data_IF_388894541358
#
_entry.id   IF_388894541358
#
_cell.length_a   1.000
_cell.length_b   1.000
_cell.length_c   1.000
_cell.angle_alpha   90.00
_cell.angle_beta   90.00
_cell.angle_gamma   90.00
#
_symmetry.space_group_name_H-M   'P 1'
#
loop_
_entity.id
_entity.type
_entity.pdbx_description
1 polymer ?
#
# COMPACT_ATOMS: atom_id res chain seq x y z
N UNK A 1 -18.24 23.77 4.79
CA UNK A 1 -17.92 22.22 4.37
C UNK A 1 -16.49 22.46 4.76
N UNK A 2 -16.05 21.14 4.74
CA UNK A 2 -14.64 20.80 4.98
C UNK A 2 -14.32 19.83 4.00
N UNK A 3 -12.96 19.56 3.85
CA UNK A 3 -12.05 18.05 2.78
C UNK A 3 -10.87 18.35 2.65
N UNK A 4 -10.62 17.53 2.18
CA UNK A 4 -8.85 17.25 1.38
C UNK A 4 -9.13 18.23 0.39
N UNK A 5 -9.84 18.03 -0.87
CA UNK A 5 -9.78 18.41 -2.21
C UNK A 5 -8.55 17.92 -3.00
N UNK A 6 -7.79 17.18 -2.66
CA UNK A 6 -6.56 17.22 -3.43
C UNK A 6 -6.67 16.26 -4.77
N UNK A 7 -6.43 16.27 -6.01
CA UNK A 7 -6.49 16.56 -7.21
C UNK A 7 -7.99 16.71 -7.59
N UNK A 8 -8.29 18.05 -8.05
CA UNK A 8 -9.57 18.58 -8.15
C UNK A 8 -10.01 18.11 -9.34
N UNK A 9 -11.31 17.63 -9.30
CA UNK A 9 -12.02 17.11 -10.06
C UNK A 9 -13.88 17.62 -10.38
N UNK A 10 -14.17 16.56 -11.45
CA UNK A 10 -15.39 16.64 -11.58
C UNK A 10 -16.69 16.81 -10.29
N UNK A 11 -16.06 15.78 -9.46
CA UNK A 11 -16.90 15.28 -9.00
C UNK A 11 -16.90 16.05 -7.60
N UNK A 12 -15.68 16.55 -7.72
CA UNK A 12 -15.51 18.09 -6.23
C UNK A 12 -16.02 18.70 -6.84
N UNK A 13 -16.23 19.76 -7.84
CA UNK A 13 -16.85 20.65 -8.89
C UNK A 13 -18.54 20.80 -8.71
N UNK A 14 -19.26 19.77 -8.99
CA UNK A 14 -20.49 19.13 -8.73
C UNK A 14 -21.05 19.02 -7.44
N UNK A 15 -20.35 18.89 -6.46
CA UNK A 15 -20.14 18.85 -4.77
C UNK A 15 -20.33 20.36 -4.14
N UNK A 16 -19.30 21.55 -5.09
CA UNK A 16 -19.34 22.43 -4.32
C UNK A 16 -20.70 23.08 -4.99
N UNK A 17 -21.19 23.10 -6.18
CA UNK A 17 -22.25 23.23 -6.96
C UNK A 17 -23.59 23.04 -6.17
N UNK A 18 -23.63 21.70 -5.60
CA UNK A 18 -24.65 21.19 -5.30
C UNK A 18 -24.99 22.04 -3.84
N UNK A 19 -23.50 22.40 -2.87
CA UNK A 19 -23.66 22.88 -1.86
C UNK A 19 -24.26 24.41 -1.77
N UNK A 20 -23.77 25.10 -3.19
CA UNK A 20 -23.93 26.34 -3.48
C UNK A 20 -25.16 26.89 -3.68
N UNK A 21 -26.30 25.61 -3.60
CA UNK A 21 -27.86 25.69 -3.48
C UNK A 21 -28.32 26.16 -2.59
N UNK A 22 -27.89 25.97 -1.36
CA UNK A 22 -28.43 26.18 0.33
C UNK A 22 -27.88 27.54 0.62
N UNK A 23 -26.52 28.47 -0.16
CA UNK A 23 -26.45 29.66 0.31
C UNK A 23 -24.92 30.03 -0.26
N UNK A 24 -24.33 30.87 0.47
CA UNK A 24 -22.98 31.49 0.42
C UNK A 24 -21.97 30.25 0.47
N UNK A 25 -21.38 29.33 0.22
CA UNK A 25 -20.10 28.32 0.25
C UNK A 25 -18.93 28.90 0.89
N UNK A 26 -18.92 28.55 2.04
CA UNK A 26 -17.46 28.81 2.81
C UNK A 26 -16.76 26.86 2.58
N UNK A 27 -15.27 27.33 2.53
CA UNK A 27 -14.55 25.96 1.97
C UNK A 27 -13.46 25.79 3.29
N UNK A 28 -13.49 24.97 4.29
CA UNK A 28 -12.39 24.60 4.99
C UNK A 28 -11.78 23.29 4.26
N UNK A 29 -10.19 23.97 4.41
CA UNK A 29 -9.14 22.88 3.45
C UNK A 29 -8.05 22.15 4.73
N UNK A 30 -8.23 20.91 5.09
CA UNK A 30 -7.82 20.10 5.63
C UNK A 30 -6.06 20.45 5.29
N UNK A 31 -5.26 20.85 6.39
CA UNK A 31 -3.65 21.08 6.27
C UNK A 31 -2.77 19.51 5.51
N UNK A 32 -1.64 20.13 4.81
CA UNK A 32 -1.00 18.75 4.12
C UNK A 32 -0.40 17.89 5.33
N UNK A 33 -0.65 18.46 7.04
CA UNK A 33 -0.22 17.29 8.20
C UNK A 33 -1.58 16.57 8.51
N UNK A 34 -2.18 17.29 8.83
CA UNK A 34 -3.83 16.96 9.11
C UNK A 34 -3.88 15.61 8.09
N UNK A 35 -4.10 15.85 6.84
CA UNK A 35 -4.10 14.95 5.56
C UNK A 35 -3.27 13.82 5.48
N UNK A 36 -2.04 13.83 5.94
CA UNK A 36 -1.00 12.85 6.17
C UNK A 36 -1.34 12.16 7.32
N UNK A 37 -1.70 12.91 8.76
CA UNK A 37 -1.97 12.15 9.59
C UNK A 37 -3.14 11.32 9.66
N UNK A 38 -4.09 11.94 8.93
CA UNK A 38 -5.41 10.62 8.89
C UNK A 38 -5.67 9.75 7.69
N UNK A 39 -4.69 10.04 6.71
CA UNK A 39 -4.51 8.78 5.64
C UNK A 39 -3.02 8.55 5.31
N UNK A 40 -2.55 8.73 6.50
CA UNK A 40 -0.91 7.84 5.73
C UNK A 40 -0.37 7.85 5.13
N UNK A 41 -0.74 9.34 4.07
CA UNK A 41 -0.05 9.98 2.81
C UNK A 41 0.44 10.98 2.55
N UNK A 42 0.87 11.51 1.87
CA UNK A 42 1.18 12.81 1.39
C UNK A 42 0.06 12.95 0.32
N UNK A 43 -0.41 14.33 -0.01
CA UNK A 43 -1.08 15.25 -1.08
C UNK A 43 -0.14 15.09 -1.87
N UNK A 44 -1.29 15.13 -3.19
CA UNK A 44 -0.49 15.30 -4.80
C UNK A 44 -0.04 16.96 -4.75
N UNK A 45 -0.92 17.72 -4.38
CA UNK A 45 -1.06 19.41 -4.22
C UNK A 45 -0.61 19.82 -3.17
N UNK A 46 -0.03 20.84 -3.02
CA UNK A 46 0.36 21.05 -1.58
C UNK A 46 -1.18 21.97 -1.18
N UNK A 47 -1.08 22.42 0.17
CA UNK A 47 -2.30 22.65 0.96
C UNK A 47 -2.70 23.65 0.23
N UNK A 48 -1.73 24.85 -0.25
CA UNK A 48 -1.58 26.06 -1.03
C UNK A 48 -2.09 25.84 -2.55
N UNK A 49 -1.84 25.03 -3.07
CA UNK A 49 -2.29 24.47 -4.47
C UNK A 49 -3.51 24.53 -4.63
N UNK A 50 -4.10 23.34 -3.58
CA UNK A 50 -5.59 22.67 -3.39
C UNK A 50 -6.60 24.30 -2.51
N UNK A 51 -6.23 25.13 -1.59
CA UNK A 51 -6.57 26.20 -1.96
C UNK A 51 -6.59 27.19 -2.70
N UNK A 52 -5.42 27.36 -3.51
CA UNK A 52 -5.65 27.92 -5.36
C UNK A 52 -6.86 27.55 -5.96
N UNK A 53 -6.90 26.17 -6.02
CA UNK A 53 -8.05 25.91 -6.92
C UNK A 53 -9.52 25.62 -6.56
N UNK A 54 -9.63 25.75 -5.33
CA UNK A 54 -10.76 25.74 -4.56
C UNK A 54 -11.46 27.19 -4.42
N UNK A 55 -10.23 28.32 -4.30
CA UNK A 55 -10.97 29.63 -4.14
C UNK A 55 -11.56 30.03 -5.61
N UNK A 56 -10.78 29.35 -6.54
CA UNK A 56 -10.96 29.68 -8.04
C UNK A 56 -12.27 29.02 -8.66
N UNK A 57 -13.03 28.76 -8.29
CA UNK A 57 -14.75 27.75 -8.78
C UNK A 57 -15.31 28.81 -7.97
N UNK A 58 -16.16 29.06 -8.98
CA UNK A 58 -17.72 29.86 -9.25
C UNK A 58 -18.29 29.54 -8.05
N UNK A 59 -18.56 28.50 -7.57
CA UNK A 59 -19.42 28.32 -6.16
C UNK A 59 -18.72 28.58 -4.98
N UNK A 60 -17.88 28.70 -5.04
CA UNK A 60 -17.08 29.12 -3.33
C UNK A 60 -16.62 30.42 -3.00
N UNK A 61 -17.68 31.19 -2.56
CA UNK A 61 -17.44 32.21 -2.06
C UNK A 61 -15.90 32.30 -0.95
N UNK A 62 -15.92 31.60 0.05
CA UNK A 62 -14.18 32.19 0.52
C UNK A 62 -14.23 30.75 0.91
N UNK A 63 -12.59 30.20 1.19
CA UNK A 63 -12.16 29.42 1.76
C UNK A 63 -10.97 29.34 2.01
N UNK A 64 -10.39 28.21 2.91
CA UNK A 64 -8.91 28.64 4.18
C UNK A 64 -8.45 27.30 4.04
N UNK A 65 -6.99 27.01 4.53
CA UNK A 65 -6.76 26.11 5.37
C UNK A 65 -6.79 25.96 6.97
N UNK A 66 -7.19 24.88 7.24
CA UNK A 66 -7.80 24.37 8.44
C UNK A 66 -6.93 24.94 9.54
N UNK A 67 -6.95 25.43 10.72
CA UNK A 67 -5.74 25.51 12.02
C UNK A 67 -5.79 24.69 12.32
N UNK A 68 -6.79 23.62 12.50
CA UNK A 68 -6.73 22.34 13.35
C UNK A 68 -6.15 21.15 13.29
N UNK A 69 -6.55 19.60 13.76
CA UNK A 69 -5.87 18.62 13.62
C UNK A 69 -7.10 17.94 13.11
N UNK A 70 -6.70 16.35 12.96
CA UNK A 70 -7.48 15.34 13.30
C UNK A 70 -8.91 15.88 12.47
N UNK A 71 -10.06 14.70 13.08
CA UNK A 71 -11.26 14.36 12.12
C UNK A 71 -12.18 16.29 12.07
N UNK A 72 -11.83 16.98 13.27
CA UNK A 72 -12.42 18.20 13.57
C UNK A 72 -11.39 19.01 12.93
N UNK A 73 -10.12 19.04 11.98
CA UNK A 73 -9.63 20.27 11.97
C UNK A 73 -10.22 21.52 11.70
N UNK A 74 -11.39 21.58 11.56
CA UNK A 74 -12.15 22.45 10.99
C UNK A 74 -12.85 23.21 12.62
N UNK A 75 -12.48 22.55 13.13
CA UNK A 75 -13.44 23.41 14.40
C UNK A 75 -13.41 24.50 15.05
N UNK A 76 -12.48 25.39 15.19
CA UNK A 76 -11.81 26.59 15.55
C UNK A 76 -12.89 27.54 14.40
N UNK A 77 -12.57 27.50 13.23
CA UNK A 77 -12.72 28.17 12.17
C UNK A 77 -14.87 28.20 11.70
N UNK A 78 -15.13 26.86 11.79
CA UNK A 78 -16.85 26.37 12.16
C UNK A 78 -17.16 27.38 13.45
N UNK A 79 -16.59 27.15 14.35
CA UNK A 79 -17.13 28.27 15.30
C UNK A 79 -17.02 29.69 15.44
N UNK A 80 -16.21 29.92 15.25
CA UNK A 80 -16.05 31.62 14.28
C UNK A 80 -17.19 32.04 13.55
N UNK A 81 -17.49 31.26 12.44
CA UNK A 81 -18.05 31.10 11.65
C UNK A 81 -19.47 31.11 11.73
N UNK A 82 -19.87 30.42 12.66
CA UNK A 82 -21.28 29.61 12.92
C UNK A 82 -22.14 29.65 11.48
N UNK A 83 -21.68 28.72 10.39
CA UNK A 83 -22.38 28.79 9.43
C UNK A 83 -23.89 28.15 9.94
N UNK A 84 -24.89 28.21 9.17
CA UNK A 84 -26.12 27.19 9.38
C UNK A 84 -26.40 26.19 8.59
N UNK A 85 -25.55 25.64 7.80
CA UNK A 85 -25.50 24.39 7.16
C UNK A 85 -24.17 24.15 7.24
N UNK A 86 -23.66 22.28 8.10
CA UNK A 86 -22.71 21.94 7.78
C UNK A 86 -22.94 21.11 6.25
N UNK A 87 -22.34 21.07 5.53
CA UNK A 87 -22.05 20.11 4.17
C UNK A 87 -21.69 19.20 4.10
N UNK A 88 -21.60 18.01 3.89
CA UNK A 88 -20.63 16.79 3.85
C UNK A 88 -21.14 15.84 2.90
N UNK A 89 -20.18 15.43 2.49
CA UNK A 89 -20.24 14.01 1.22
C UNK A 89 -20.18 12.83 2.15
N UNK A 90 -21.10 11.76 1.95
CA UNK A 90 -21.30 10.47 2.41
C UNK A 90 -20.03 9.26 2.63
N UNK A 91 -18.80 9.99 1.88
CA UNK A 91 -17.52 9.42 2.61
C UNK A 91 -16.95 10.46 3.50
N UNK A 92 -17.57 10.97 4.13
CA UNK A 92 -16.94 12.46 4.97
C UNK A 92 -17.44 12.83 5.97
N UNK A 93 -19.16 11.93 5.88
CA UNK A 93 -19.86 11.89 7.39
C UNK A 93 -19.19 10.84 7.91
N UNK A 94 -19.38 11.61 9.72
CA UNK A 94 -18.87 10.56 10.48
C UNK A 94 -19.86 11.35 11.58
N UNK A 95 -20.21 9.93 12.52
CA UNK A 95 -20.85 10.32 13.82
C UNK A 95 -20.67 11.61 14.73
N UNK A 96 -19.07 11.47 14.56
CA UNK A 96 -18.59 12.78 15.84
C UNK A 96 -18.81 14.24 15.00
N UNK A 97 -18.58 14.20 13.25
CA UNK A 97 -18.93 15.64 13.02
C UNK A 97 -20.81 16.16 13.16
N UNK A 98 -21.39 15.06 12.99
CA UNK A 98 -22.84 14.63 13.22
C UNK A 98 -22.65 15.64 14.64
N UNK A 99 -22.63 15.02 15.77
CA UNK A 99 -22.71 15.24 16.93
C UNK A 99 -21.82 16.79 17.43
N UNK A 100 -20.48 17.13 16.81
CA UNK A 100 -20.52 18.54 16.45
C UNK A 100 -21.09 19.54 16.18
N UNK A 101 -22.13 19.22 14.76
CA UNK A 101 -22.95 19.88 14.40
C UNK A 101 -23.78 20.19 15.28
N UNK A 102 -24.75 19.19 15.92
CA UNK A 102 -25.85 19.01 16.90
C UNK A 102 -25.39 20.03 18.19
N UNK A 103 -24.33 19.87 18.76
CA UNK A 103 -24.04 20.53 19.77
C UNK A 103 -23.90 22.22 19.51
N UNK A 104 -23.51 22.79 18.26
CA UNK A 104 -23.28 24.16 18.07
C UNK A 104 -25.04 24.56 17.35
N UNK A 105 -25.88 23.26 16.98
CA UNK A 105 -27.60 23.53 16.57
C UNK A 105 -26.84 24.10 14.91
N UNK A 106 -26.08 23.50 14.41
CA UNK A 106 -25.75 23.58 12.83
C UNK A 106 -26.55 22.78 12.12
N UNK A 107 -27.23 22.80 10.99
CA UNK A 107 -27.94 21.66 10.26
C UNK A 107 -27.07 20.71 9.79
N UNK A 108 -26.81 19.53 9.24
CA UNK A 108 -26.48 18.87 8.97
C UNK A 108 -26.86 17.91 8.03
N UNK A 109 -25.88 17.82 6.86
CA UNK A 109 -26.21 18.17 5.41
C UNK A 109 -25.62 17.02 4.91
N UNK A 110 -25.98 15.90 4.28
CA UNK A 110 -25.31 15.04 3.90
C UNK A 110 -25.67 15.21 2.00
N UNK A 111 -24.50 14.95 1.31
CA UNK A 111 -24.80 15.43 -0.50
C UNK A 111 -25.05 13.61 -1.16
N UNK A 112 -25.92 14.10 -1.75
CA UNK A 112 -25.81 12.68 -2.89
C UNK A 112 -25.34 12.06 -3.60
N UNK A 113 -24.18 13.08 -3.83
CA UNK A 113 -23.09 12.78 -4.70
C UNK A 113 -23.63 12.66 -6.29
N UNK A 114 -24.58 13.62 -6.94
CA UNK A 114 -25.34 13.65 -8.15
C UNK A 114 -24.02 14.08 -9.32
N UNK A 115 -23.78 13.52 -10.13
CA UNK A 115 -22.50 13.89 -11.03
C UNK A 115 -23.52 14.88 -11.90
N UNK A 116 -22.38 16.28 -12.60
CA UNK A 116 -23.25 16.94 -13.05
C UNK A 116 -23.30 16.51 -14.68
N UNK A 117 -25.04 16.29 -14.98
CA UNK A 117 -25.28 16.46 -16.68
C UNK A 117 -25.07 14.85 -16.49
N UNK A 118 -24.28 14.54 -17.75
CA UNK A 118 -23.45 13.06 -18.30
C UNK A 118 -22.46 13.00 -17.87
N UNK A 119 -21.57 13.82 -16.80
CA UNK A 119 -20.21 13.43 -16.62
C UNK A 119 -20.07 12.16 -15.56
N UNK A 120 -18.85 11.29 -16.21
CA UNK A 120 -18.65 10.41 -15.73
C UNK A 120 -18.66 10.21 -13.63
N UNK A 121 -18.77 9.57 -13.21
CA UNK A 121 -18.77 9.64 -11.72
C UNK A 121 -17.38 9.91 -11.09
N UNK A 122 -16.49 10.69 -10.37
CA UNK A 122 -15.09 11.03 -10.11
C UNK A 122 -15.14 10.72 -8.55
N UNK A 123 -13.78 10.58 -8.76
CA UNK A 123 -12.97 10.40 -7.34
C UNK A 123 -11.61 10.27 -7.36
N UNK A 124 -11.11 11.31 -6.10
CA UNK A 124 -10.12 11.24 -6.05
C UNK A 124 -8.98 9.92 -5.98
N UNK A 125 -9.71 9.22 -5.36
CA UNK A 125 -9.33 7.62 -5.03
C UNK A 125 -9.41 7.17 -6.64
N UNK A 126 -10.06 6.91 -7.28
CA UNK A 126 -10.47 6.69 -8.64
C UNK A 126 -9.21 7.02 -9.63
N UNK A 127 -9.03 8.11 -9.44
CA UNK A 127 -8.23 8.97 -10.28
C UNK A 127 -6.78 8.58 -10.27
N UNK A 128 -6.46 8.29 -8.65
CA UNK A 128 -4.82 7.70 -7.97
C UNK A 128 -5.01 6.47 -8.51
N UNK A 129 -6.04 5.60 -8.96
CA UNK A 129 -5.83 4.17 -9.73
C UNK A 129 -5.41 4.40 -11.46
N UNK A 130 -5.23 5.64 -11.71
CA UNK A 130 -4.85 5.32 -12.91
C UNK A 130 -3.51 5.29 -12.86
N UNK A 131 -2.87 5.05 -12.14
CA UNK A 131 -1.49 4.52 -12.45
C UNK A 131 -1.44 3.22 -12.08
N UNK A 132 -1.22 2.59 -13.27
CA UNK A 132 -1.27 0.89 -13.56
C UNK A 132 0.34 0.00 -13.11
N UNK A 133 1.00 0.79 -12.43
CA UNK A 133 2.54 0.72 -11.74
C UNK A 133 2.11 -0.65 -10.03
N UNK A 134 2.62 -1.55 -10.70
CA UNK A 134 1.95 -2.36 -9.78
C UNK A 134 2.81 -2.74 -8.57
N UNK A 135 1.75 -3.37 -7.19
CA UNK A 135 2.39 -3.77 -5.96
C UNK A 135 3.57 -5.50 -6.39
N UNK A 136 4.17 -5.54 -4.99
CA UNK A 136 5.12 -6.64 -5.45
C UNK A 136 4.65 -7.59 -4.11
N UNK A 137 4.47 -8.81 -3.90
CA UNK A 137 4.12 -9.36 -2.78
C UNK A 137 5.44 -10.35 -2.69
N UNK A 138 6.64 -10.63 -1.62
CA UNK A 138 7.47 -11.79 -1.85
C UNK A 138 6.76 -12.74 -0.41
N UNK A 139 6.48 -13.82 -1.52
CA UNK A 139 6.04 -15.10 -0.76
C UNK A 139 6.86 -15.92 -0.02
N UNK A 140 8.30 -16.25 -0.05
CA UNK A 140 9.27 -16.72 0.43
C UNK A 140 10.47 -16.40 0.23
N UNK A 141 11.82 -16.37 1.00
CA UNK A 141 13.01 -15.92 0.44
C UNK A 141 13.27 -14.80 0.59
N UNK A 142 13.04 -14.11 0.98
CA UNK A 142 13.04 -12.55 1.48
C UNK A 142 14.78 -12.03 1.44
N UNK A 143 15.42 -11.12 1.40
CA UNK A 143 16.74 -11.28 1.74
C UNK A 143 17.51 -12.34 1.40
N UNK A 144 17.32 -12.97 0.69
CA UNK A 144 18.47 -13.71 -0.65
C UNK A 144 18.74 -12.67 -1.64
N UNK A 145 17.96 -11.93 -2.01
CA UNK A 145 18.18 -10.51 -2.93
C UNK A 145 19.32 -9.78 -2.20
N UNK A 146 19.86 -9.76 -1.30
CA UNK A 146 20.99 -9.49 -0.71
C UNK A 146 22.56 -10.12 -0.63
N UNK A 147 23.30 -9.62 -1.07
CA UNK A 147 24.45 -10.18 -1.35
C UNK A 147 25.27 -10.68 0.04
N UNK A 148 25.27 -9.39 1.10
CA UNK A 148 25.65 -9.95 2.46
C UNK A 148 24.98 -10.98 2.91
N UNK A 149 23.76 -11.73 2.58
CA UNK A 149 23.21 -12.91 2.67
C UNK A 149 23.25 -14.23 1.97
N UNK A 150 22.75 -13.61 1.07
CA UNK A 150 22.95 -14.64 -0.33
C UNK A 150 24.70 -15.55 -0.56
N UNK A 151 25.55 -14.87 -0.42
CA UNK A 151 26.69 -15.12 0.02
C UNK A 151 27.10 -16.06 1.10
N UNK A 152 26.57 -16.44 1.59
CA UNK A 152 26.49 -17.38 2.87
C UNK A 152 25.69 -18.55 2.18
N UNK A 153 24.83 -18.63 1.85
CA UNK A 153 23.93 -20.40 0.85
C UNK A 153 23.42 -19.46 0.08
N UNK A 154 23.38 -19.69 -1.49
CA UNK A 154 22.51 -19.17 -2.48
C UNK A 154 20.94 -19.95 -2.25
N UNK A 155 20.21 -19.31 -3.05
CA UNK A 155 18.62 -19.90 -3.19
C UNK A 155 17.79 -18.58 -3.85
N UNK A 156 16.63 -18.93 -3.36
CA UNK A 156 15.43 -18.13 -4.45
C UNK A 156 14.91 -17.40 -3.56
N UNK A 157 14.06 -16.08 -3.65
CA UNK A 157 13.13 -15.54 -4.17
C UNK A 157 12.22 -15.56 -4.85
N UNK A 158 11.09 -15.96 -4.11
CA UNK A 158 9.59 -15.84 -4.72
C UNK A 158 8.82 -14.81 -4.40
N UNK A 159 8.56 -14.13 -5.75
CA UNK A 159 7.94 -13.19 -5.81
C UNK A 159 6.37 -13.37 -6.63
N UNK A 160 5.15 -12.35 -6.29
CA UNK A 160 4.03 -12.15 -7.27
C UNK A 160 3.98 -10.84 -7.85
N UNK A 161 3.79 -9.93 -8.76
CA UNK A 161 3.47 -8.99 -9.00
C UNK A 161 1.18 -8.83 -8.95
N UNK A 162 1.53 -7.77 -8.32
CA UNK A 162 -0.12 -7.66 -8.08
C UNK A 162 -0.52 -6.27 -8.71
N UNK A 163 -1.70 -6.53 -9.48
CA UNK A 163 -2.49 -5.22 -9.92
C UNK A 163 -3.01 -3.85 -8.62
N UNK A 164 -2.80 -2.67 -8.91
CA UNK A 164 -2.87 -1.68 -7.77
C UNK A 164 -4.20 -1.34 -7.42
N UNK A 165 -4.59 -2.11 -6.28
CA UNK A 165 -6.30 -1.61 -6.02
C UNK A 165 -6.09 -0.48 -5.42
N UNK A 166 -7.44 0.41 -5.09
CA UNK A 166 -7.34 1.40 -4.39
C UNK A 166 -7.39 1.27 -2.43
N UNK A 167 -7.10 -0.04 -2.20
CA UNK A 167 -7.23 -0.69 -0.66
C UNK A 167 -5.87 -0.44 -0.29
N UNK A 168 -4.94 -0.47 -1.17
CA UNK A 168 -3.23 -0.65 -1.65
C UNK A 168 -3.39 0.74 -0.70
N UNK A 169 -2.91 1.39 0.09
CA UNK A 169 -2.36 2.39 0.71
C UNK A 169 -1.28 2.34 1.08
N UNK A 170 -0.22 3.55 0.51
CA UNK A 170 1.15 3.59 0.74
C UNK A 170 1.55 3.06 2.34
N UNK A 171 1.28 2.08 2.46
CA UNK A 171 1.81 1.41 3.46
C UNK A 171 3.18 0.31 3.53
N UNK A 172 4.25 0.29 3.97
CA UNK A 172 5.34 -0.43 3.56
C UNK A 172 5.01 -2.04 3.09
N UNK A 173 5.84 -2.77 2.64
CA UNK A 173 6.19 -4.03 2.31
C UNK A 173 5.72 -5.05 0.85
N UNK A 174 4.84 -3.81 0.09
CA UNK A 174 4.42 -4.35 -0.63
C UNK A 174 5.52 -3.43 -2.22
N UNK A 175 7.07 -3.65 -1.87
CA UNK A 175 7.72 -2.84 -2.59
C UNK A 175 7.46 -1.23 -2.89
N UNK A 176 6.63 -0.84 -1.84
CA UNK A 176 6.05 0.65 -2.05
C UNK A 176 7.25 1.70 -2.28
N UNK A 177 8.29 1.64 -1.73
CA UNK A 177 9.44 2.31 -2.06
C UNK A 177 10.03 2.24 -3.78
N UNK A 178 10.17 0.77 -4.33
CA UNK A 178 10.32 0.77 -5.08
C UNK A 178 8.89 1.00 -6.09
N UNK A 179 7.98 0.88 -6.15
CA UNK A 179 6.94 1.62 -6.64
C UNK A 179 7.13 2.59 -6.96
N UNK A 180 7.16 3.51 -5.79
CA UNK A 180 7.23 5.31 -6.19
C UNK A 180 8.47 5.56 -6.96
N UNK A 181 9.61 5.00 -6.80
CA UNK A 181 11.12 5.10 -7.58
C UNK A 181 10.28 5.24 -9.27
N UNK A 182 9.32 3.33 -9.55
CA UNK A 182 8.82 3.51 -11.04
C UNK A 182 7.83 4.34 -11.14
N UNK A 183 7.28 5.29 -10.78
CA UNK A 183 6.58 6.43 -10.90
C UNK A 183 6.93 7.26 -10.92
N UNK A 184 8.13 7.56 -10.32
CA UNK A 184 9.25 8.81 -10.77
C UNK A 184 9.87 8.71 -11.92
N UNK A 185 9.88 7.40 -12.54
CA UNK A 185 10.70 7.15 -13.65
C UNK A 185 9.52 7.00 -15.21
N UNK A 186 8.07 6.35 -15.00
CA UNK A 186 7.46 5.94 -16.39
C UNK A 186 6.04 6.94 -15.71
N UNK A 187 5.74 7.26 -14.61
CA UNK A 187 4.62 7.83 -14.46
C UNK A 187 3.49 6.99 -14.13
N UNK A 188 2.99 7.05 -15.31
CA UNK A 188 1.53 6.01 -15.06
C UNK A 188 1.84 4.25 -15.25
N UNK A 189 2.50 3.95 -16.24
CA UNK A 189 2.78 2.90 -16.74
C UNK A 189 4.11 2.00 -16.96
N UNK A 190 3.91 1.11 -16.82
CA UNK A 190 5.34 0.35 -17.19
C UNK A 190 5.83 0.28 -18.96
N UNK A 191 6.63 0.93 -18.99
CA UNK A 191 6.70 0.62 -20.51
C UNK A 191 7.15 -0.40 -21.28
N UNK A 192 6.36 -0.49 -22.62
CA UNK A 192 6.59 -1.59 -23.57
C UNK A 192 7.98 -2.04 -23.74
N UNK A 193 8.57 -3.39 -23.96
CA UNK A 193 10.01 -3.89 -24.09
C UNK A 193 9.89 -5.32 -23.21
N UNK A 194 11.68 -5.00 -23.24
CA UNK A 194 12.26 -6.43 -22.49
C UNK A 194 12.13 -5.69 -20.96
N UNK A 195 11.25 -7.00 -20.27
CA UNK A 195 10.93 -6.57 -19.25
C UNK A 195 12.00 -7.11 -18.35
N UNK A 196 13.33 -7.59 -18.38
CA UNK A 196 14.15 -7.83 -17.71
C UNK A 196 15.52 -6.34 -17.67
N UNK A 197 15.75 -5.57 -18.93
CA UNK A 197 16.03 -4.45 -18.91
C UNK A 197 15.22 -3.68 -18.38
N UNK A 198 13.80 -3.14 -18.31
CA UNK A 198 13.20 -2.67 -17.51
C UNK A 198 13.28 -2.75 -16.52
N UNK A 199 13.17 -3.72 -15.60
CA UNK A 199 13.59 -4.14 -14.25
C UNK A 199 15.30 -3.71 -13.60
N UNK A 200 16.26 -3.76 -14.77
CA UNK A 200 17.43 -3.43 -14.25
C UNK A 200 17.52 -1.82 -14.55
N UNK A 201 16.72 -1.30 -15.33
CA UNK A 201 16.41 0.23 -15.15
C UNK A 201 16.24 1.14 -14.32
N UNK A 202 14.78 0.10 -13.55
CA UNK A 202 14.33 0.70 -12.33
C UNK A 202 14.94 0.69 -11.36
N UNK A 203 16.08 -0.89 -10.98
CA UNK A 203 16.63 -1.47 -9.89
C UNK A 203 18.02 -0.27 -9.84
N UNK A 204 18.52 0.51 -11.35
CA UNK A 204 19.54 1.29 -11.43
C UNK A 204 19.19 2.57 -10.69
N UNK A 205 17.99 2.78 -10.75
CA UNK A 205 17.03 4.52 -10.74
C UNK A 205 17.10 4.71 -9.68
N UNK A 206 16.72 3.57 -8.60
CA UNK A 206 16.38 3.31 -7.37
C UNK A 206 18.18 3.37 -6.76
N UNK A 207 18.65 3.16 -6.84
CA UNK A 207 20.32 2.52 -6.14
C UNK A 207 21.32 3.20 -7.36
N UNK A 208 21.10 4.47 -7.39
CA UNK A 208 21.96 5.43 -7.75
C UNK A 208 23.53 5.38 -7.33
N UNK A 209 24.86 5.84 -8.06
CA UNK A 209 25.75 5.96 -7.27
C UNK A 209 25.95 6.90 -6.13
N UNK A 210 26.60 6.39 -5.12
CA UNK A 210 26.83 6.83 -3.61
C UNK A 210 25.19 6.76 -2.55
N UNK A 211 24.19 5.33 -2.59
CA UNK A 211 23.63 5.75 -1.79
C UNK A 211 23.87 4.32 -1.10
N UNK A 212 23.65 4.78 0.60
CA UNK A 212 24.58 3.73 1.42
C UNK A 212 23.83 2.63 1.75
N UNK A 213 22.97 2.05 0.99
CA UNK A 213 22.05 1.14 1.43
C UNK A 213 21.63 0.48 -0.23
N UNK A 214 21.84 -0.67 -0.50
CA UNK A 214 21.16 -0.73 -2.18
C UNK A 214 19.91 -1.37 -1.61
N UNK A 215 18.67 -1.25 -2.47
CA UNK A 215 18.06 -1.87 -2.47
C UNK A 215 18.20 -3.40 -3.49
N UNK A 216 17.39 -4.15 -2.52
CA UNK A 216 17.39 -5.27 -3.89
C UNK A 216 17.05 -5.61 -4.81
N UNK A 217 17.23 -6.41 -5.65
CA UNK A 217 16.40 -6.54 -6.91
C UNK A 217 15.29 -7.25 -7.19
N UNK A 218 14.86 -8.16 -5.83
CA UNK A 218 13.60 -8.43 -5.90
C UNK A 218 12.46 -7.38 -6.21
N UNK A 219 12.41 -6.66 -5.93
CA UNK A 219 11.51 -5.43 -5.75
C UNK A 219 11.57 -5.09 -7.16
N UNK A 220 12.52 -4.22 -7.82
CA UNK A 220 12.34 -4.16 -9.21
C UNK A 220 11.44 -4.95 -10.12
N UNK A 221 11.74 -6.22 -9.96
CA UNK A 221 11.82 -7.77 -10.76
C UNK A 221 10.44 -7.43 -10.84
N UNK A 222 9.86 -8.17 -9.17
CA UNK A 222 8.60 -7.84 -8.85
C UNK A 222 7.22 -7.25 -8.98
N UNK A 223 7.79 -5.77 -9.66
CA UNK A 223 7.23 -4.88 -9.66
C UNK A 223 6.89 -4.88 -11.38
N UNK A 224 8.38 -5.19 -11.96
CA UNK A 224 8.20 -5.28 -13.65
C UNK A 224 7.36 -6.19 -14.19
N UNK A 225 8.10 -7.63 -14.02
CA UNK A 225 7.62 -8.87 -14.60
C UNK A 225 6.46 -8.91 -14.09
N UNK A 226 5.57 -9.85 -14.97
CA UNK A 226 3.95 -10.44 -14.55
C UNK A 226 4.05 -11.77 -13.78
N UNK A 227 2.89 -11.90 -13.05
CA UNK A 227 3.03 -13.46 -12.62
C UNK A 227 3.86 -13.98 -11.57
N UNK A 228 4.13 -15.24 -11.16
CA UNK A 228 5.06 -15.76 -10.34
C UNK A 228 6.21 -16.12 -10.74
N UNK A 229 7.16 -15.40 -9.56
CA UNK A 229 8.60 -15.09 -10.20
C UNK A 229 9.53 -16.13 -9.37
N UNK A 230 10.04 -16.95 -9.47
CA UNK A 230 11.34 -17.52 -9.02
C UNK A 230 12.53 -16.54 -9.42
N UNK A 231 13.57 -16.43 -8.35
CA UNK A 231 14.49 -15.46 -8.62
C UNK A 231 16.00 -16.14 -8.20
N UNK A 232 16.31 -16.90 -8.59
CA UNK A 232 17.70 -17.25 -8.09
C UNK A 232 18.85 -16.61 -7.91
N UNK A 233 19.79 -16.36 -6.38
CA UNK A 233 20.64 -15.97 -5.92
C UNK A 233 21.92 -16.26 -5.52
N UNK A 234 23.36 -15.88 -5.94
CA UNK A 234 24.14 -15.90 -5.36
C UNK A 234 25.36 -15.50 -5.03
N UNK A 235 25.15 -14.64 -4.42
CA UNK A 235 26.00 -13.30 -3.58
C UNK A 235 26.00 -11.82 -4.14
N UNK A 236 25.11 -11.90 -5.24
CA UNK A 236 24.78 -11.09 -5.93
C UNK A 236 23.41 -10.10 -5.99
N UNK A 237 23.57 -8.47 -6.55
CA UNK A 237 22.25 -8.04 -6.45
C UNK A 237 21.31 -8.45 -7.42
N UNK A 238 21.99 -8.74 -8.29
CA UNK A 238 20.74 -8.99 -9.64
C UNK A 238 20.95 -11.72 -9.80
N UNK A 239 19.92 -11.39 -10.18
CA UNK A 239 19.51 -12.63 -9.67
C UNK A 239 20.61 -13.83 -10.83
N UNK A 240 21.34 -14.52 -10.40
CA UNK A 240 21.39 -15.66 -11.66
C UNK A 240 20.36 -16.24 -12.57
N UNK A 241 19.56 -16.35 -12.66
CA UNK A 241 18.12 -16.50 -13.23
C UNK A 241 17.12 -16.13 -12.65
N UNK A 242 15.96 -16.03 -13.78
CA UNK A 242 14.89 -15.72 -13.47
C UNK A 242 13.76 -16.60 -14.00
N UNK A 243 13.42 -17.34 -13.32
CA UNK A 243 12.46 -17.81 -13.70
C UNK A 243 10.13 -17.57 -13.30
N UNK A 244 9.65 -17.35 -14.74
CA UNK A 244 8.38 -16.69 -14.29
C UNK A 244 7.40 -18.23 -14.20
N UNK A 245 6.47 -17.82 -13.93
CA UNK A 245 5.25 -18.89 -14.32
C UNK A 245 3.85 -17.83 -14.47
N UNK A 246 3.39 -17.86 -15.53
CA UNK A 246 2.07 -17.12 -15.95
C UNK A 246 1.07 -18.38 -15.70
N UNK A 247 0.98 -19.29 -15.54
CA UNK A 247 -0.71 -20.63 -15.60
C UNK A 247 -1.16 -19.85 -14.86
N UNK A 248 -2.54 -19.15 -15.41
CA UNK A 248 -3.65 -19.00 -14.93
C UNK A 248 -4.04 -19.68 -14.22
N UNK A 249 -4.16 -20.92 -13.81
CA UNK A 249 -4.41 -22.33 -12.81
C UNK A 249 -4.32 -22.26 -11.75
N UNK A 250 -2.70 -21.48 -11.93
CA UNK A 250 -1.33 -21.39 -10.87
C UNK A 250 -1.58 -20.29 -10.10
N UNK A 251 -1.91 -19.34 -10.53
CA UNK A 251 -2.17 -17.54 -10.43
C UNK A 251 -3.58 -17.56 -9.81
N UNK A 252 -4.67 -18.23 -10.23
CA UNK A 252 -5.98 -18.00 -9.82
C UNK A 252 -6.07 -18.93 -8.35
N UNK A 253 -5.53 -20.26 -8.42
CA UNK A 253 -5.42 -20.62 -7.29
C UNK A 253 -4.45 -20.00 -5.58
N UNK A 254 -3.28 -19.08 -6.55
CA UNK A 254 -2.52 -17.78 -5.15
C UNK A 254 -3.50 -17.15 -4.80
N UNK A 255 -4.21 -16.62 -5.62
CA UNK A 255 -5.58 -15.47 -5.36
C UNK A 255 -6.28 -16.07 -4.48
N UNK A 256 -7.04 -17.31 -4.74
CA UNK A 256 -7.60 -17.81 -3.81
C UNK A 256 -7.28 -18.08 -2.46
N UNK A 257 -6.13 -18.35 -2.14
CA UNK A 257 -5.45 -18.61 -0.84
C UNK A 257 -4.41 -17.53 -0.51
N UNK A 258 -4.39 -16.71 -0.60
CA UNK A 258 -3.36 -15.37 -0.31
C UNK A 258 -4.72 -14.27 0.02
N UNK A 259 -4.14 -13.90 1.47
CA UNK A 259 -5.57 -12.78 1.91
C UNK A 259 -4.29 -12.15 2.82
N UNK A 260 -4.48 -10.83 2.89
CA UNK A 260 -3.73 -9.49 3.05
C UNK A 260 -4.23 -8.83 4.63
N UNK A 261 -3.52 -8.70 5.86
CA UNK A 261 -4.39 -8.20 6.65
C UNK A 261 -3.34 -6.59 6.70
N UNK A 262 -3.84 -5.87 6.64
CA UNK A 262 -2.86 -4.42 7.18
C UNK A 262 -3.08 -4.10 8.32
N UNK A 263 -1.30 -3.93 8.43
CA UNK A 263 -0.33 -3.90 9.97
C UNK A 263 -0.86 -2.27 10.02
N UNK A 264 -0.47 -2.09 11.14
CA UNK A 264 0.29 -0.11 11.02
C UNK A 264 1.14 0.42 10.37
N UNK A 265 1.38 1.58 10.18
CA UNK A 265 2.82 2.04 8.95
C UNK A 265 3.73 1.56 9.85
N UNK A 266 5.39 1.62 9.20
CA UNK A 266 6.07 1.31 9.76
C UNK A 266 6.80 2.51 10.49
N UNK A 267 6.98 2.51 11.70
CA UNK A 267 7.69 3.16 12.66
C UNK A 267 9.10 4.23 12.12
N UNK A 268 8.78 5.69 12.31
CA UNK A 268 10.38 6.44 11.10
C UNK A 268 11.45 6.33 12.10
N UNK A 269 11.81 5.32 13.58
CA UNK A 269 12.69 4.94 13.93
C UNK A 269 13.03 3.13 13.38
N UNK A 270 12.67 3.23 13.05
CA UNK A 270 12.94 1.23 13.19
C UNK A 270 13.61 1.27 12.02
N UNK A 271 14.59 -0.12 12.91
CA UNK A 271 15.93 -0.42 12.18
C UNK A 271 15.95 -1.86 12.31
N UNK A 272 16.01 -2.16 10.99
CA UNK A 272 15.76 -3.75 10.69
C UNK A 272 16.80 -4.64 10.61
N UNK A 273 18.09 -4.13 10.76
CA UNK A 273 19.79 -4.62 11.44
C UNK A 273 19.51 -4.51 12.61
N UNK A 274 19.51 -4.31 13.32
CA UNK A 274 19.57 -4.31 14.61
C UNK A 274 19.43 -5.55 15.18
N UNK A 275 20.81 -6.32 15.71
CA UNK A 275 20.96 -7.36 16.42
C UNK A 275 20.58 -8.49 15.32
N UNK A 276 21.14 -8.10 14.09
CA UNK A 276 21.28 -8.92 13.00
C UNK A 276 22.08 -10.51 13.40
N UNK A 277 22.12 -11.70 12.76
CA UNK A 277 22.42 -13.12 12.72
C UNK A 277 23.02 -13.76 11.64
N UNK A 278 23.75 -12.67 10.52
CA UNK A 278 23.68 -13.38 9.20
C UNK A 278 24.55 -14.66 9.24
N UNK A 279 24.02 -16.07 8.51
CA UNK A 279 25.60 -16.93 9.21
C UNK A 279 24.85 -17.92 8.21
N UNK A 280 25.59 -18.75 7.37
CA UNK A 280 25.05 -20.03 6.19
C UNK A 280 24.27 -20.41 7.09
N UNK A 281 23.67 -21.18 8.27
CA UNK A 281 22.74 -21.60 8.70
C UNK A 281 21.56 -21.24 8.45
N UNK A 282 21.19 -20.15 9.05
CA UNK A 282 20.10 -19.18 8.53
C UNK A 282 19.65 -18.74 7.63
N UNK A 283 20.34 -18.64 6.86
CA UNK A 283 20.60 -18.42 4.83
C UNK A 283 20.07 -19.79 4.23
N UNK A 284 20.70 -20.90 4.71
CA UNK A 284 20.47 -22.33 4.11
C UNK A 284 18.81 -22.28 4.47
N UNK A 285 18.07 -22.61 6.01
CA UNK A 285 17.26 -22.54 6.20
C UNK A 285 16.15 -21.68 5.30
N UNK A 286 16.34 -20.15 4.91
CA UNK A 286 15.35 -19.72 3.98
C UNK A 286 15.57 -19.75 2.78
N UNK A 287 16.24 -20.04 2.19
CA UNK A 287 16.84 -21.04 0.87
C UNK A 287 15.79 -21.82 0.96
N UNK A 288 15.90 -22.96 2.00
CA UNK A 288 15.28 -24.41 1.92
C UNK A 288 13.62 -23.58 1.74
N UNK A 289 13.37 -23.18 2.94
CA UNK A 289 11.59 -22.50 3.22
C UNK A 289 11.25 -22.08 0.96
N UNK A 290 11.85 -21.74 1.09
CA UNK A 290 11.66 -20.53 -0.81
C UNK A 290 11.49 -22.16 -1.42
N UNK A 291 12.37 -22.90 -1.52
CA UNK A 291 12.49 -23.73 -2.63
C UNK A 291 11.06 -24.97 -2.44
N UNK A 292 10.45 -24.87 -1.20
CA UNK A 292 9.55 -25.94 -0.99
C UNK A 292 8.11 -24.75 -1.24
N UNK A 293 8.62 -23.92 -0.78
CA UNK A 293 7.26 -22.80 -0.97
C UNK A 293 6.80 -22.98 -2.70
N UNK A 294 7.97 -22.94 -3.76
CA UNK A 294 7.93 -22.52 -5.21
C UNK A 294 7.28 -24.54 -5.52
N UNK A 295 7.69 -25.42 -5.11
CA UNK A 295 7.38 -26.27 -4.64
C UNK A 295 5.78 -27.01 -4.63
N UNK A 296 5.33 -26.29 -3.42
CA UNK A 296 3.79 -26.48 -2.65
C UNK A 296 2.98 -25.73 -3.81
N UNK A 297 3.37 -24.61 -4.26
CA UNK A 297 2.74 -23.30 -5.21
C UNK A 297 2.42 -24.28 -6.47
N UNK A 298 3.49 -25.39 -7.01
CA UNK A 298 3.43 -25.62 -8.61
C UNK A 298 2.70 -26.85 -8.77
N UNK A 299 2.45 -28.02 -7.20
CA UNK A 299 1.44 -28.61 -6.65
C UNK A 299 0.35 -28.36 -6.42
N UNK A 300 -0.01 -27.13 -6.09
CA UNK A 300 -0.92 -26.88 -5.42
C UNK A 300 -1.60 -27.15 -3.94
N UNK A 301 -0.23 -27.72 -3.29
CA UNK A 301 -0.22 -27.87 -1.79
C UNK A 301 -0.79 -26.76 -1.17
N UNK A 302 -1.93 -26.40 -0.06
CA UNK A 302 -1.72 -25.59 0.84
C UNK A 302 -1.66 -25.63 1.73
N UNK A 303 -1.49 -26.62 2.58
CA UNK A 303 -0.84 -27.02 3.86
C UNK A 303 0.38 -27.31 3.47
N UNK A 304 0.80 -27.41 2.64
CA UNK A 304 3.10 -27.13 2.25
C UNK A 304 3.34 -26.20 1.64
N UNK A 305 2.20 -25.27 1.29
CA UNK A 305 2.26 -24.03 1.08
C UNK A 305 2.25 -22.77 2.42
N UNK A 306 1.15 -22.95 3.23
CA UNK A 306 1.36 -22.64 4.15
C UNK A 306 2.68 -22.92 5.34
N UNK A 307 2.35 -24.00 5.18
CA UNK A 307 4.28 -24.10 6.33
C UNK A 307 5.16 -23.39 5.78
N UNK A 308 5.57 -23.74 4.15
CA UNK A 308 6.61 -23.07 3.96
C UNK A 308 6.95 -22.02 3.62
N UNK A 309 5.90 -20.54 3.78
CA UNK A 309 5.74 -19.40 4.39
C UNK A 309 5.92 -19.02 5.64
N UNK A 310 5.32 -19.85 6.98
CA UNK A 310 5.95 -19.84 7.85
C UNK A 310 6.95 -20.27 7.87
N UNK A 311 7.61 -20.93 7.36
CA UNK A 311 9.22 -21.30 7.77
C UNK A 311 9.97 -20.32 7.30
N UNK A 312 9.73 -19.54 5.94
CA UNK A 312 10.27 -18.15 5.17
C UNK A 312 10.32 -17.45 6.16
N UNK A 313 9.08 -16.94 6.86
CA UNK A 313 9.18 -16.35 8.01
C UNK A 313 10.56 -16.50 9.22
N UNK A 314 9.93 -17.38 10.12
CA UNK A 314 10.76 -17.52 11.27
C UNK A 314 12.62 -17.90 10.68
N UNK A 315 13.01 -18.16 9.21
CA UNK A 315 14.06 -18.14 8.61
C UNK A 315 14.71 -16.51 8.64
N UNK A 316 13.80 -15.69 7.58
CA UNK A 316 13.51 -14.22 8.48
C UNK A 316 14.27 -13.93 9.72
N UNK A 317 13.60 -14.05 10.38
CA UNK A 317 13.19 -13.76 12.17
C UNK A 317 14.79 -14.04 12.40
N UNK A 318 15.26 -15.62 12.27
CA UNK A 318 16.22 -15.96 12.81
C UNK A 318 17.48 -15.25 12.57
N UNK A 319 17.41 -14.66 10.84
CA UNK A 319 18.41 -13.72 10.21
C UNK A 319 18.40 -11.96 10.86
N UNK A 320 16.84 -11.66 11.26
CA UNK A 320 16.47 -10.12 11.29
C UNK A 320 15.55 -9.84 12.31
N UNK A 321 15.90 -10.53 13.72
CA UNK A 321 14.69 -10.74 14.66
C UNK A 321 14.22 -8.98 15.12
N UNK A 322 14.49 -8.11 14.30
CA UNK A 322 13.34 -7.13 14.52
C UNK A 322 12.03 -6.84 13.39
N UNK A 323 12.40 -7.85 12.61
CA UNK A 323 11.40 -7.72 11.43
C UNK A 323 9.71 -8.21 11.88
N UNK A 324 9.56 -8.33 13.36
CA UNK A 324 8.61 -8.65 14.04
C UNK A 324 8.30 -7.86 15.13
N UNK A 325 8.23 -6.57 15.74
CA UNK A 325 7.93 -5.92 17.08
C UNK A 325 6.90 -6.77 18.03
N UNK A 326 6.36 -6.93 18.92
CA UNK A 326 5.52 -7.29 19.83
C UNK A 326 4.08 -7.26 19.16
N UNK A 327 3.35 -5.95 18.74
CA UNK A 327 2.41 -5.95 18.24
C UNK A 327 2.49 -6.42 16.83
N UNK A 328 3.18 -6.88 15.95
CA UNK A 328 2.96 -7.79 15.08
C UNK A 328 3.17 -9.08 15.68
N UNK A 329 3.54 -9.56 16.45
CA UNK A 329 3.50 -10.68 16.99
C UNK A 329 2.20 -11.33 17.21
N UNK A 330 2.23 -9.98 18.05
CA UNK A 330 0.62 -10.30 18.63
C UNK A 330 -0.61 -10.92 17.48
N UNK A 331 -0.99 -9.99 16.31
CA UNK A 331 -1.62 -10.11 15.19
C UNK A 331 -1.32 -11.72 14.82
N UNK A 332 0.20 -11.80 14.32
CA UNK A 332 0.44 -13.25 14.18
C UNK A 332 -0.44 -14.21 15.17
N UNK A 333 0.16 -14.12 16.74
CA UNK A 333 -0.89 -15.41 17.43
C UNK A 333 -1.87 -15.34 16.83
N UNK A 334 -3.20 -13.96 16.76
CA UNK A 334 -4.62 -14.17 16.74
C UNK A 334 -4.69 -15.11 15.58
N UNK A 335 -3.99 -14.70 14.28
CA UNK A 335 -4.33 -15.76 12.80
C UNK A 335 -4.43 -16.91 13.35
N UNK A 336 -2.97 -17.37 13.60
CA UNK A 336 -2.47 -18.61 13.62
C UNK A 336 -2.92 -19.39 14.56
N UNK A 337 -4.55 -19.28 15.48
CA UNK A 337 -5.46 -19.75 16.20
C UNK A 337 -6.62 -20.19 15.00
N UNK A 338 -6.84 -19.57 14.21
CA UNK A 338 -7.76 -19.73 12.92
C UNK A 338 -7.45 -21.00 12.46
N UNK A 339 -8.44 -21.84 12.18
CA UNK A 339 -8.06 -22.97 11.70
C UNK A 339 -8.51 -22.77 10.03
N UNK A 340 -8.84 -22.37 9.65
CA UNK A 340 -9.24 -21.76 7.98
C UNK A 340 -7.47 -20.92 7.52
N UNK A 341 -6.51 -20.88 8.60
CA UNK A 341 -5.09 -19.98 8.07
C UNK A 341 -4.23 -21.36 8.13
N UNK A 342 -3.60 -21.14 7.49
CA UNK A 342 -2.80 -21.90 7.02
C UNK A 342 -0.92 -21.97 7.32
N UNK A 343 -0.76 -20.74 7.06
CA UNK A 343 1.03 -20.36 7.52
C UNK A 343 0.67 -18.85 6.84
N UNK A 344 1.26 -17.89 7.96
CA UNK A 344 1.43 -16.47 7.96
C UNK A 344 3.09 -15.83 7.40
N UNK A 345 2.83 -14.85 6.92
CA UNK A 345 4.08 -14.15 6.75
C UNK A 345 3.78 -12.67 6.91
N UNK A 346 5.50 -11.39 7.55
CA UNK A 346 4.96 -10.02 7.13
C UNK A 346 5.51 -9.82 6.08
N UNK A 347 5.21 -9.01 5.23
CA UNK A 347 5.48 -8.35 3.93
C UNK A 347 6.77 -7.56 3.73
N UNK A 348 7.50 -8.00 3.40
CA UNK A 348 9.02 -7.31 2.90
C UNK A 348 9.98 -7.02 3.78
N UNK A 349 10.45 -6.41 4.35
CA UNK A 349 11.61 -5.96 5.45
C UNK A 349 10.80 -5.84 6.92
N UNK A 350 9.50 -6.10 7.47
CA UNK A 350 8.63 -6.11 8.40
C UNK A 350 8.41 -4.82 9.22
N UNK A 351 8.48 -4.69 10.67
CA UNK A 351 8.16 -3.73 11.08
C UNK A 351 6.79 -2.68 11.02
N UNK A 352 5.79 -3.61 10.51
CA UNK A 352 4.54 -2.97 10.24
C UNK A 352 3.82 -3.69 8.50
N UNK A 353 3.32 -2.38 8.13
CA UNK A 353 2.49 -2.81 6.77
C UNK A 353 1.55 -4.06 6.37
N UNK A 354 2.05 -5.22 6.00
CA UNK A 354 0.94 -6.09 5.94
C UNK A 354 1.12 -7.43 6.23
N UNK A 355 0.13 -8.39 6.63
CA UNK A 355 0.33 -9.89 6.85
C UNK A 355 -0.20 -10.27 6.23
N UNK A 356 0.51 -11.09 5.38
CA UNK A 356 0.20 -11.98 4.43
C UNK A 356 -0.53 -13.57 5.23
N UNK A 357 -1.89 -14.00 4.91
CA UNK A 357 -2.02 -15.35 5.13
C UNK A 357 -2.73 -16.23 4.14
N UNK A 358 -1.53 -17.35 4.17
CA UNK A 358 -2.70 -18.34 3.50
C UNK A 358 -3.68 -19.06 4.26
N UNK A 359 -4.77 -18.83 3.24
CA UNK A 359 -6.11 -19.47 3.92
C UNK A 359 -6.42 -20.84 2.90
N UNK A 360 -7.75 -21.29 3.44
CA UNK A 360 -8.42 -22.13 3.17
C UNK A 360 -9.25 -21.46 2.29
N UNK A 361 -9.72 -20.55 3.20
CA UNK A 361 -11.00 -19.60 2.36
C UNK A 361 -10.40 -18.08 2.82
N UNK A 362 -11.18 -17.09 2.13
CA UNK A 362 -10.56 -16.23 2.43
C UNK A 362 -11.21 -15.15 4.13
N UNK A 363 -10.67 -14.71 4.80
CA UNK A 363 -11.25 -13.84 5.54
C UNK A 363 -11.75 -12.93 5.76
N UNK A 364 -12.84 -12.69 6.40
CA UNK A 364 -13.98 -11.26 6.79
C UNK A 364 -13.27 -10.12 6.20
N UNK A 365 -12.14 -9.47 7.05
CA UNK A 365 -11.54 -8.97 7.04
C UNK A 365 -10.03 -8.74 6.61
N UNK A 366 -10.05 -9.74 5.37
CA UNK A 366 -8.76 -9.26 4.79
C UNK A 366 -9.35 -8.92 3.28
N UNK A 367 -7.95 -8.26 2.60
CA UNK A 367 -8.15 -7.92 1.28
C UNK A 367 -7.58 -8.78 0.50
N UNK A 368 -8.35 -9.02 -0.72
CA UNK A 368 -7.92 -9.95 -1.79
C UNK A 368 -6.93 -9.24 -2.59
N UNK A 369 -6.15 -10.28 -3.75
CA UNK A 369 -4.96 -9.87 -4.33
C UNK A 369 -5.32 -10.36 -5.88
N UNK A 370 -5.12 -9.58 -6.49
CA UNK A 370 -5.20 -10.16 -8.76
C UNK A 370 -3.75 -9.95 -8.77
N UNK A 371 -3.40 -10.71 -9.42
CA UNK A 371 -1.82 -11.13 -9.94
C UNK A 371 -2.06 -10.63 -11.32
N UNK A 372 -1.27 -10.11 -11.52
CA UNK A 372 -0.55 -9.37 -13.33
C UNK A 372 -0.77 -10.43 -13.81
N UNK A 373 -1.48 -10.37 -15.23
CA UNK A 373 -0.69 -11.81 -16.07
C UNK A 373 -0.09 -11.28 -17.13
N UNK A 374 -0.11 -10.08 -17.28
CA UNK A 374 0.84 -9.01 -18.44
C UNK A 374 1.70 -7.99 -18.24
#
# INVERSE_FOLDING_TARGET
>A
MSGCYDMLHSGHVAFFEEAATYGDLYVGIGSDKTIQELKARKTINTEDERLYMVKSLKAVKEAWINSGRGLLDFEKEVRELMPDIFFVNSDGSTPLKEKFCEELGIEYVVSKRIPHGNLPTRSTTALRKECNIPYRIDLAGGWLDQPHVSKFYPGPVLTISIEPEYEFNDRSGMSTSSRKKAIELWQTDIPSGDKEKLAKTLFCFENPPGVKYVSGSQDSIGIVMPGLNKLDYNGDFWPTKITSNLDSSILDWIEEHICLIPLYPRKADYDVYENTSINEKNARNLSIAAEKCWDAILNKDLNKFGEAVTESLNAQLNLFPNMAPSDVLEQIMKYSQNPDVKGWKISGAGGGGYLILVCDKHLKESMSIKIRRS
#
